data_IF_158039875688
#
_entry.id   IF_158039875688
#
_cell.length_a   1.000
_cell.length_b   1.000
_cell.length_c   1.000
_cell.angle_alpha   90.00
_cell.angle_beta   90.00
_cell.angle_gamma   90.00
#
_symmetry.space_group_name_H-M   'P 1'
#
loop_
_entity.id
_entity.type
_entity.pdbx_description
1 polymer ?
#
# COMPACT_ATOMS: atom_id res chain seq x y z
N UNK A 1 15.16 -44.11 -1.90
CA UNK A 1 15.34 -42.73 -1.47
C UNK A 1 14.14 -41.89 -1.02
N UNK A 2 13.76 -41.39 -0.10
CA UNK A 2 13.21 -40.29 0.19
C UNK A 2 12.91 -38.91 -0.55
N UNK A 3 11.53 -38.78 -1.21
CA UNK A 3 11.52 -37.58 -2.30
C UNK A 3 12.08 -36.59 -1.28
N UNK A 4 12.88 -35.53 -1.69
CA UNK A 4 13.04 -34.49 -1.33
C UNK A 4 11.90 -33.97 -1.47
N UNK A 5 11.63 -33.38 0.17
CA UNK A 5 10.68 -32.28 0.06
C UNK A 5 11.07 -31.05 -0.79
N UNK A 6 10.35 -30.80 -1.67
CA UNK A 6 10.92 -29.43 -2.27
C UNK A 6 10.13 -28.86 -1.30
N UNK A 7 10.39 -27.84 -0.56
CA UNK A 7 10.25 -26.30 0.02
C UNK A 7 9.77 -26.06 -1.71
N UNK A 8 8.89 -25.47 -2.17
CA UNK A 8 8.45 -24.75 -3.58
C UNK A 8 8.84 -23.11 -3.68
N UNK A 9 10.41 -22.90 -2.81
CA UNK A 9 10.82 -21.75 -3.09
C UNK A 9 10.58 -21.15 -5.21
N UNK A 10 9.44 -20.54 -5.31
CA UNK A 10 9.55 -19.61 -6.18
C UNK A 10 10.20 -18.58 -6.34
N UNK A 11 11.15 -18.59 -7.16
CA UNK A 11 12.02 -17.52 -7.43
C UNK A 11 11.65 -16.81 -8.77
N UNK A 12 12.06 -15.64 -8.33
CA UNK A 12 11.93 -14.03 -9.37
C UNK A 12 13.10 -14.11 -10.00
N UNK A 13 13.53 -13.61 -11.41
CA UNK A 13 14.84 -13.71 -12.00
C UNK A 13 14.48 -12.31 -13.01
N UNK A 14 15.53 -11.34 -12.39
CA UNK A 14 15.60 -9.97 -13.00
C UNK A 14 17.01 -9.79 -13.86
N UNK A 15 17.18 -9.91 -15.36
CA UNK A 15 18.18 -9.49 -16.27
C UNK A 15 18.46 -8.10 -15.86
N UNK A 16 20.15 -8.75 -15.56
CA UNK A 16 20.48 -7.08 -16.07
C UNK A 16 21.69 -7.36 -17.14
N UNK A 17 22.72 -5.95 -17.27
CA UNK A 17 23.84 -6.23 -18.23
C UNK A 17 24.54 -6.99 -17.51
N UNK A 18 25.30 -8.43 -18.61
CA UNK A 18 25.84 -9.07 -17.85
C UNK A 18 25.73 -10.38 -16.66
N UNK A 19 24.26 -10.48 -16.81
CA UNK A 19 23.33 -11.58 -15.64
C UNK A 19 22.57 -11.55 -15.36
N UNK A 20 22.30 -12.09 -14.28
CA UNK A 20 20.45 -12.11 -13.80
C UNK A 20 20.95 -12.11 -12.15
N UNK A 21 19.63 -11.47 -11.25
CA UNK A 21 19.83 -11.65 -10.22
C UNK A 21 18.09 -12.24 -9.99
N UNK A 22 18.64 -13.42 -8.62
CA UNK A 22 17.54 -14.37 -8.22
C UNK A 22 17.00 -13.63 -6.60
N UNK A 23 15.79 -13.91 -6.82
CA UNK A 23 15.39 -13.76 -5.27
C UNK A 23 14.00 -14.41 -4.87
N UNK A 24 13.79 -14.91 -4.02
CA UNK A 24 12.44 -15.61 -3.70
C UNK A 24 11.56 -14.92 -3.68
N UNK A 25 9.88 -15.08 -4.94
CA UNK A 25 9.07 -13.93 -4.80
C UNK A 25 8.57 -13.89 -3.55
N UNK A 26 8.05 -12.52 -3.69
CA UNK A 26 6.91 -11.99 -2.45
C UNK A 26 5.55 -12.86 -2.81
N UNK A 27 5.72 -14.09 -1.93
CA UNK A 27 4.67 -14.60 -1.85
C UNK A 27 4.14 -14.60 0.03
N UNK A 28 4.55 -13.45 0.09
CA UNK A 28 4.12 -13.33 1.83
C UNK A 28 2.29 -13.70 2.08
N UNK A 29 2.28 -14.31 2.92
CA UNK A 29 0.91 -14.42 3.61
C UNK A 29 0.31 -13.63 4.80
N UNK A 30 0.09 -12.73 4.49
CA UNK A 30 -0.61 -11.36 5.48
C UNK A 30 -0.95 -12.31 6.51
N UNK A 31 -0.38 -11.51 7.79
CA UNK A 31 -0.84 -11.84 8.93
C UNK A 31 -1.70 -10.55 9.66
N UNK A 32 -3.03 -10.66 9.59
CA UNK A 32 -3.38 -9.57 9.80
C UNK A 32 -4.01 -9.07 11.09
N UNK A 33 -3.92 -10.57 12.31
CA UNK A 33 -3.40 -9.75 13.67
C UNK A 33 -2.19 -8.86 13.92
N UNK A 34 -1.37 -8.69 13.00
CA UNK A 34 -0.45 -8.14 13.49
C UNK A 34 -0.60 -6.69 12.55
N UNK A 35 -1.76 -6.42 12.37
CA UNK A 35 -1.97 -4.84 11.39
C UNK A 35 -2.66 -3.93 12.65
N UNK A 36 -2.14 -2.69 13.00
CA UNK A 36 -1.97 -2.19 14.01
C UNK A 36 -2.94 -0.96 13.20
N UNK A 37 -3.84 -0.35 14.04
CA UNK A 37 -4.26 1.25 13.60
C UNK A 37 -3.86 1.86 14.52
N UNK A 38 -3.19 3.08 13.88
CA UNK A 38 -2.21 3.60 14.81
C UNK A 38 -2.91 5.42 14.63
N UNK A 39 -4.25 5.77 13.91
CA UNK A 39 -4.64 6.62 14.29
C UNK A 39 -5.91 6.60 15.36
N UNK A 40 -6.57 7.55 15.75
CA UNK A 40 -7.54 7.79 16.86
C UNK A 40 -8.78 7.91 16.11
N UNK A 41 -9.10 7.52 14.74
CA UNK A 41 -10.46 6.91 13.90
C UNK A 41 -9.57 5.80 13.93
N UNK A 42 -10.65 4.32 14.21
CA UNK A 42 -10.54 2.94 13.50
C UNK A 42 -11.31 3.37 12.09
N UNK A 43 -10.56 2.21 11.23
CA UNK A 43 -11.90 1.96 9.90
C UNK A 43 -12.96 1.25 10.52
N UNK A 44 -14.05 1.60 9.86
CA UNK A 44 -15.63 0.52 10.15
C UNK A 44 -14.90 -0.61 8.94
N UNK A 45 -15.75 -1.67 8.79
CA UNK A 45 -15.81 -3.19 8.74
C UNK A 45 -15.68 -3.30 7.07
N UNK A 46 -16.58 -2.08 6.71
CA UNK A 46 -16.43 -2.18 5.00
C UNK A 46 -14.80 -1.67 4.38
N UNK A 47 -15.10 -0.63 5.27
CA UNK A 47 -13.16 0.29 4.89
C UNK A 47 -12.08 -0.64 5.21
N UNK A 48 -12.09 -1.55 6.43
CA UNK A 48 -11.28 -2.33 6.11
C UNK A 48 -10.98 -3.84 5.50
N UNK A 49 -12.16 -4.08 5.07
CA UNK A 49 -12.37 -5.15 4.08
C UNK A 49 -11.64 -4.44 2.99
N UNK A 50 -11.99 -3.02 2.39
CA UNK A 50 -11.54 -2.55 0.94
C UNK A 50 -9.77 -2.25 1.50
N UNK A 51 -9.27 -1.94 2.33
CA UNK A 51 -7.93 -1.58 2.84
C UNK A 51 -7.28 -3.19 2.52
N UNK A 52 -7.89 -4.47 2.73
CA UNK A 52 -6.85 -5.70 2.77
C UNK A 52 -7.30 -5.88 1.15
N UNK A 53 -8.15 -5.48 0.19
CA UNK A 53 -8.28 -5.36 -1.05
C UNK A 53 -7.16 -4.64 -1.34
N UNK A 54 -7.21 -3.29 -1.31
CA UNK A 54 -6.30 -2.37 -1.86
C UNK A 54 -4.97 -2.97 -1.86
N UNK A 55 -4.85 -3.39 -0.44
CA UNK A 55 -3.08 -3.89 0.19
C UNK A 55 -2.65 -5.06 -0.89
N UNK A 56 -3.85 -6.34 -1.31
CA UNK A 56 -3.26 -7.13 -2.37
C UNK A 56 -3.11 -6.69 -3.76
N UNK A 57 -3.81 -5.26 -3.86
CA UNK A 57 -3.69 -5.14 -4.66
C UNK A 57 -2.08 -4.50 -5.33
N UNK A 58 -1.50 -3.74 -4.14
CA UNK A 58 -0.50 -2.63 -4.56
C UNK A 58 0.65 -3.84 -4.38
N UNK A 59 0.84 -4.87 -4.07
CA UNK A 59 1.73 -5.59 -4.18
C UNK A 59 2.09 -6.29 -5.86
N UNK A 60 1.24 -6.04 -6.35
CA UNK A 60 1.41 -6.62 -7.83
C UNK A 60 1.46 -5.09 -8.60
N UNK A 61 1.45 -4.03 -8.30
CA UNK A 61 1.96 -2.52 -8.70
C UNK A 61 3.47 -2.32 -8.51
N UNK A 62 3.70 -1.96 -9.66
CA UNK A 62 4.90 -1.50 -9.87
C UNK A 62 5.39 -0.03 -9.17
N UNK A 63 6.28 -0.12 -8.25
CA UNK A 63 6.82 0.62 -7.00
C UNK A 63 7.17 2.21 -7.70
N UNK A 64 7.09 3.71 -6.97
CA UNK A 64 5.90 3.60 -5.80
C UNK A 64 4.25 3.65 -6.25
N UNK A 65 3.86 2.92 -5.84
CA UNK A 65 2.96 1.94 -5.87
C UNK A 65 1.67 2.96 -5.08
N UNK A 66 0.79 3.56 -5.31
CA UNK A 66 -0.59 4.10 -4.90
C UNK A 66 -1.91 3.70 -5.63
N UNK A 67 -2.72 2.71 -4.62
CA UNK A 67 -4.13 2.39 -5.19
C UNK A 67 -5.06 2.89 -4.20
N UNK A 68 -5.83 3.36 -4.97
CA UNK A 68 -7.39 3.53 -4.41
C UNK A 68 -8.80 2.92 -4.82
N UNK A 69 -9.34 2.15 -3.61
CA UNK A 69 -10.32 1.53 -3.78
C UNK A 69 -11.28 1.47 -2.98
N UNK A 70 -12.31 1.42 -3.05
CA UNK A 70 -13.89 1.22 -2.82
C UNK A 70 -14.93 -0.15 -3.37
N UNK A 71 -15.47 -0.75 -2.40
CA UNK A 71 -16.27 -2.03 -2.56
C UNK A 71 -15.46 -3.16 -3.12
N UNK A 72 -14.28 -3.31 -2.75
CA UNK A 72 -13.47 -4.21 -3.30
C UNK A 72 -13.10 -4.21 -4.59
N UNK A 73 -13.03 -2.83 -4.92
CA UNK A 73 -12.55 -2.62 -6.83
C UNK A 73 -11.93 -1.26 -6.68
N UNK A 74 -10.96 -1.55 -7.39
CA UNK A 74 -9.92 -0.46 -7.67
C UNK A 74 -10.07 0.39 -8.18
N UNK A 75 -10.22 2.12 -8.05
CA UNK A 75 -11.02 3.17 -8.50
C UNK A 75 -9.78 4.10 -9.34
N UNK A 76 -8.41 4.06 -8.64
CA UNK A 76 -7.31 4.60 -8.89
C UNK A 76 -6.39 3.69 -9.15
N UNK A 77 -5.18 3.97 -9.79
CA UNK A 77 -3.92 4.03 -9.34
C UNK A 77 -2.74 4.66 -9.61
N UNK A 78 -1.55 4.74 -8.85
CA UNK A 78 -0.31 5.22 -9.27
C UNK A 78 0.86 4.95 -9.41
N UNK A 79 1.05 4.42 -10.33
CA UNK A 79 2.56 3.22 -10.92
C UNK A 79 3.61 3.78 -11.18
N UNK A 80 4.69 3.15 -10.77
CA UNK A 80 6.27 3.14 -11.23
C UNK A 80 6.88 4.81 -11.39
N UNK A 81 6.38 5.21 -9.99
CA UNK A 81 6.70 7.41 -9.88
C UNK A 81 8.00 7.03 -9.11
N UNK A 82 8.86 8.02 -9.84
CA UNK A 82 10.05 8.09 -9.09
C UNK A 82 9.57 8.51 -6.96
N UNK A 83 8.50 9.43 -7.07
CA UNK A 83 7.99 10.18 -5.62
C UNK A 83 6.50 10.12 -5.91
N UNK A 84 6.10 9.22 -4.35
CA UNK A 84 5.24 8.77 -4.12
C UNK A 84 3.96 9.37 -4.15
N UNK A 85 3.89 11.29 -3.90
CA UNK A 85 2.96 12.24 -4.01
C UNK A 85 2.75 12.40 -5.31
N UNK A 86 3.35 12.00 -6.18
CA UNK A 86 3.09 12.22 -7.65
C UNK A 86 2.37 10.75 -8.11
N UNK A 87 2.45 9.23 -7.79
CA UNK A 87 1.67 8.42 -7.13
C UNK A 87 0.21 8.82 -6.65
N UNK A 88 0.31 9.44 -5.48
CA UNK A 88 -1.12 9.91 -4.80
C UNK A 88 -1.93 10.64 -6.55
N UNK A 89 -1.33 11.84 -6.68
CA UNK A 89 -2.42 12.40 -7.63
C UNK A 89 -2.73 11.75 -9.05
N UNK A 90 -2.11 11.07 -9.72
CA UNK A 90 -2.33 9.93 -10.37
C UNK A 90 -3.54 8.92 -10.18
N UNK A 91 -3.46 7.94 -9.13
CA UNK A 91 -4.19 7.94 -8.69
C UNK A 91 -5.65 8.52 -8.61
N UNK A 92 -5.65 9.88 -7.98
CA UNK A 92 -6.33 10.61 -7.12
C UNK A 92 -7.16 11.03 -9.26
N UNK A 93 -6.49 11.18 -10.06
CA UNK A 93 -7.10 11.26 -11.54
C UNK A 93 -7.21 10.53 -11.85
N UNK A 94 -7.14 9.41 -11.68
CA UNK A 94 -7.48 8.19 -12.29
C UNK A 94 -8.82 8.19 -12.01
N UNK A 95 -9.10 8.21 -10.56
CA UNK A 95 -10.29 7.94 -9.63
C UNK A 95 -11.42 8.61 -10.17
N UNK A 96 -11.29 9.80 -10.27
CA UNK A 96 -11.91 11.33 -10.63
C UNK A 96 -12.95 11.02 -9.28
N UNK A 97 -14.29 10.98 -10.17
CA UNK A 97 -15.48 11.05 -9.24
C UNK A 97 -15.84 10.18 -8.16
N UNK A 98 -14.64 8.90 -8.25
CA UNK A 98 -14.75 7.83 -7.74
C UNK A 98 -13.84 7.51 -5.83
N UNK A 99 -13.01 8.79 -6.18
CA UNK A 99 -12.23 8.82 -4.98
C UNK A 99 -13.06 9.36 -4.08
N UNK A 100 -13.48 10.17 -3.81
CA UNK A 100 -14.54 10.19 -2.54
C UNK A 100 -15.36 8.76 -1.64
N UNK A 101 -14.88 8.39 -0.50
CA UNK A 101 -15.24 7.29 0.27
C UNK A 101 -14.30 6.05 -0.24
N UNK A 102 -13.32 6.29 -0.74
CA UNK A 102 -12.50 4.93 -1.30
C UNK A 102 -11.38 5.03 -0.33
N UNK A 103 -10.64 4.14 0.04
CA UNK A 103 -9.43 3.89 0.58
C UNK A 103 -8.37 3.55 -0.19
N UNK A 104 -7.29 4.18 0.64
CA UNK A 104 -5.86 3.98 0.25
C UNK A 104 -5.01 3.11 0.56
N UNK A 105 -3.91 2.41 -0.44
CA UNK A 105 -3.39 1.27 -0.18
C UNK A 105 -1.48 2.09 -0.72
N UNK A 106 -0.58 1.94 -0.18
CA UNK A 106 0.76 2.47 -0.07
C UNK A 106 1.80 1.41 -0.02
N UNK A 107 2.38 0.91 -1.02
CA UNK A 107 3.20 -0.62 -1.06
C UNK A 107 4.55 -0.19 -0.29
N UNK A 108 4.57 1.05 0.01
CA UNK A 108 6.10 1.20 1.11
C UNK A 108 5.70 2.80 2.14
N UNK A 109 6.13 3.04 3.41
CA UNK A 109 5.95 3.94 3.54
C UNK A 109 5.58 5.23 3.09
N UNK A 110 4.85 6.05 3.78
CA UNK A 110 5.15 7.51 3.61
C UNK A 110 5.84 8.33 4.06
N UNK A 111 7.09 9.33 3.22
CA UNK A 111 8.42 10.23 3.57
C UNK A 111 7.80 11.32 4.26
N UNK A 112 6.31 12.19 3.83
CA UNK A 112 5.79 13.27 4.30
C UNK A 112 4.45 13.09 4.25
N UNK A 113 4.22 14.35 5.36
CA UNK A 113 2.72 14.32 5.35
C UNK A 113 1.98 14.75 4.41
N UNK A 114 2.27 15.29 3.42
CA UNK A 114 1.90 15.85 2.25
C UNK A 114 0.78 14.79 0.96
N UNK A 115 1.59 13.16 1.57
CA UNK A 115 0.55 12.49 0.69
C UNK A 115 -0.70 12.35 1.21
N UNK A 116 -0.72 12.63 3.12
CA UNK A 116 -2.20 12.74 3.33
C UNK A 116 -2.67 13.43 3.45
N UNK A 117 -2.41 14.32 3.35
CA UNK A 117 -3.18 16.05 3.22
C UNK A 117 -3.98 15.73 1.61
N UNK A 118 -3.16 15.28 0.86
CA UNK A 118 -3.63 14.83 -0.82
C UNK A 118 -4.77 14.09 -0.96
N UNK A 119 -4.50 12.89 -0.23
CA UNK A 119 -5.46 11.99 0.26
C UNK A 119 -7.00 12.28 0.80
N UNK A 120 -6.42 13.27 1.71
CA UNK A 120 -7.99 13.90 2.17
C UNK A 120 -8.20 14.72 1.38
N UNK A 121 -7.81 15.05 0.97
CA UNK A 121 -8.72 16.34 0.02
C UNK A 121 -9.19 15.59 -1.19
N UNK A 122 -8.69 14.61 -1.42
CA UNK A 122 -9.40 13.48 -2.75
C UNK A 122 -10.57 12.87 -1.97
N UNK A 123 -10.99 13.14 -0.62
CA UNK A 123 -11.57 12.05 0.00
C UNK A 123 -11.60 10.91 0.64
N UNK A 124 -10.33 10.63 0.39
CA UNK A 124 -10.29 9.16 0.79
C UNK A 124 -10.80 9.20 2.03
N UNK A 125 -11.20 7.84 2.70
CA UNK A 125 -11.35 8.01 4.15
C UNK A 125 -10.26 6.87 5.14
N UNK A 126 -9.83 5.94 4.84
CA UNK A 126 -8.95 5.52 5.05
C UNK A 126 -7.28 4.92 4.48
N UNK A 127 -6.41 4.97 5.24
CA UNK A 127 -5.36 4.72 4.41
C UNK A 127 -4.51 3.50 5.43
N UNK A 128 -3.78 2.23 4.65
CA UNK A 128 -2.87 1.25 4.89
C UNK A 128 -1.58 1.43 4.02
N UNK A 129 -0.62 1.07 4.92
CA UNK A 129 0.85 1.32 4.33
C UNK A 129 1.85 0.33 5.63
N UNK A 130 3.05 0.35 5.42
CA UNK A 130 3.83 -0.45 6.67
C UNK A 130 4.42 -0.06 8.05
N UNK A 131 4.20 1.22 7.24
CA UNK A 131 4.82 2.34 8.74
C UNK A 131 6.61 2.14 8.69
N UNK A 132 7.44 2.52 9.26
CA UNK A 132 9.15 2.23 9.65
C UNK A 132 9.24 3.44 9.50
N UNK A 133 8.51 4.74 8.86
CA UNK A 133 9.48 5.89 8.47
C UNK A 133 10.23 6.68 9.88
N UNK A 134 11.07 7.60 9.95
CA UNK A 134 11.63 8.52 11.39
C UNK A 134 10.36 9.77 11.52
N UNK A 135 9.61 9.73 10.46
CA UNK A 135 8.44 10.68 10.30
C UNK A 135 7.06 10.24 10.32
N UNK A 136 6.97 9.12 10.77
CA UNK A 136 5.79 8.17 11.28
C UNK A 136 4.81 8.75 12.11
N UNK A 137 5.11 9.78 13.08
CA UNK A 137 4.45 10.70 13.90
C UNK A 137 4.03 11.95 13.18
N UNK A 138 4.18 12.24 12.12
CA UNK A 138 4.07 13.73 11.54
C UNK A 138 2.82 12.98 10.46
N UNK A 139 3.12 12.05 9.79
CA UNK A 139 2.28 11.29 9.21
C UNK A 139 1.30 11.16 9.68
N UNK A 140 0.83 10.22 10.82
CA UNK A 140 -0.02 9.81 11.66
C UNK A 140 -0.72 11.14 11.69
N UNK A 141 -0.05 12.27 12.30
CA UNK A 141 -0.80 13.33 12.81
C UNK A 141 -1.84 13.84 11.74
N UNK A 142 -1.41 13.80 10.67
CA UNK A 142 -1.78 14.42 9.35
C UNK A 142 -2.96 13.75 9.01
N UNK A 143 -3.25 11.95 8.94
CA UNK A 143 -4.06 11.87 9.38
C UNK A 143 -5.40 11.56 10.26
N UNK A 144 -4.55 11.97 11.67
CA UNK A 144 -5.42 12.50 12.73
C UNK A 144 -6.06 13.55 12.30
N UNK A 145 -5.76 14.80 11.87
CA UNK A 145 -6.27 16.10 11.69
C UNK A 145 -7.43 15.89 10.31
N UNK A 146 -7.13 15.31 9.83
CA UNK A 146 -7.75 14.54 8.48
C UNK A 146 -8.72 13.93 8.58
N UNK A 147 -8.95 13.17 9.62
CA UNK A 147 -9.90 12.55 10.69
C UNK A 147 -10.11 11.31 9.41
N UNK A 148 -8.89 10.81 8.91
CA UNK A 148 -8.34 9.57 8.02
C UNK A 148 -8.12 8.37 9.45
N UNK A 149 -9.07 7.47 9.19
CA UNK A 149 -8.07 6.01 9.26
C UNK A 149 -6.76 5.82 9.37
N UNK A 150 -5.79 5.35 9.45
CA UNK A 150 -4.68 4.68 9.27
C UNK A 150 -4.05 3.33 9.83
N UNK A 151 -3.88 2.52 8.90
CA UNK A 151 -3.08 0.90 9.53
C UNK A 151 -1.51 0.54 8.81
N UNK A 152 -0.94 0.39 9.66
CA UNK A 152 0.30 -0.18 9.67
C UNK A 152 0.44 -1.91 9.40
N UNK A 153 1.16 -2.03 8.52
CA UNK A 153 0.84 -3.86 8.22
C UNK A 153 2.32 -4.45 8.76
N UNK A 154 3.52 -3.21 9.02
CA UNK A 154 4.80 -3.75 9.55
C UNK A 154 5.74 -4.75 7.93
N UNK A 155 4.64 -4.58 6.91
CA UNK A 155 5.37 -5.24 5.57
C UNK A 155 5.67 -4.49 4.72
N UNK A 156 6.53 -4.24 3.68
CA UNK A 156 6.59 -3.24 2.21
C UNK A 156 6.75 -4.27 1.30
N UNK A 157 6.14 -3.91 0.31
CA UNK A 157 5.72 -4.88 -1.03
C UNK A 157 6.51 -4.00 -2.31
N UNK A 158 7.82 -3.93 -2.13
CA UNK A 158 8.45 -2.85 -3.54
C UNK A 158 8.42 -4.26 -4.44
N UNK A 159 8.17 -3.47 -5.58
CA UNK A 159 8.51 -3.92 -6.86
C UNK A 159 8.81 -3.25 -7.99
N UNK A 160 10.01 -3.24 -8.38
CA UNK A 160 10.25 -2.75 -9.85
C UNK A 160 10.32 -3.45 -11.12
#
# INVERSE_FOLDING_TARGET
PQPLELNEYSFDYRIISGGFLVQTQDNIIEDFAQWECVTRRKPNPSEYEDLVFAWKAARHIKSNAIVFAKDKTLTGMGAGQPNRVVSVHLSERVAGEKAPGSVLASDAFFPFPDNIELAAAAGITAVIQPGGSIRDEEVINAANQSNLAMVFTGTRHFKH
#
